data_IF_887017479844
#
_entry.id   IF_887017479844
#
_cell.length_a   1.000
_cell.length_b   1.000
_cell.length_c   1.000
_cell.angle_alpha   90.00
_cell.angle_beta   90.00
_cell.angle_gamma   90.00
#
_symmetry.space_group_name_H-M   'P 1'
#
loop_
_entity.id
_entity.type
_entity.pdbx_description
1 polymer ?
#
# COMPACT_ATOMS: atom_id res chain seq x y z
N UNK A 1 14.32 3.31 15.44
CA UNK A 1 13.51 2.74 15.84
C UNK A 1 13.35 1.51 14.99
N UNK A 2 13.19 -0.15 14.81
CA UNK A 2 12.64 -0.92 14.27
C UNK A 2 11.85 -1.55 14.45
N UNK A 3 10.70 -2.09 14.16
CA UNK A 3 9.89 -3.25 14.24
C UNK A 3 10.22 -4.40 13.34
N UNK A 4 10.35 -5.46 13.33
CA UNK A 4 10.61 -6.52 12.65
C UNK A 4 8.78 -7.46 12.97
N UNK A 5 8.01 -7.81 12.12
CA UNK A 5 6.84 -8.64 11.97
C UNK A 5 7.14 -10.27 11.48
N UNK A 6 7.55 -11.18 11.71
CA UNK A 6 7.13 -12.51 11.38
C UNK A 6 5.89 -12.90 11.62
N UNK A 7 5.12 -12.92 10.44
CA UNK A 7 3.64 -13.47 10.45
C UNK A 7 3.85 -15.20 10.24
N UNK A 8 3.71 -16.08 11.27
CA UNK A 8 3.20 -17.44 11.05
C UNK A 8 1.79 -17.35 10.55
N UNK A 9 1.72 -17.92 9.39
CA UNK A 9 0.12 -17.65 8.39
C UNK A 9 -0.02 -19.35 7.28
N UNK A 10 -1.02 -19.89 7.47
CA UNK A 10 -1.08 -20.36 6.57
C UNK A 10 -0.53 -20.43 5.20
N UNK A 11 1.24 -21.60 5.52
CA UNK A 11 1.77 -21.40 4.13
C UNK A 11 0.75 -22.04 2.94
N UNK A 12 1.46 -21.36 1.36
CA UNK A 12 1.23 -21.68 0.60
C UNK A 12 0.14 -22.84 -0.26
N UNK A 13 -0.80 -22.10 -1.03
CA UNK A 13 -1.73 -23.16 -1.43
C UNK A 13 -2.89 -22.24 -1.60
N UNK A 14 -3.27 -21.63 -0.65
CA UNK A 14 -4.04 -20.15 -0.64
C UNK A 14 -3.94 -19.46 -1.57
N UNK A 15 -4.59 -19.11 -2.44
CA UNK A 15 -4.65 -18.40 -3.45
C UNK A 15 -4.41 -16.75 -3.26
N UNK A 16 -5.14 -16.69 -1.89
CA UNK A 16 -5.09 -15.15 -1.57
C UNK A 16 -4.65 -15.35 0.07
N UNK A 17 -3.58 -14.86 0.26
CA UNK A 17 -2.91 -14.29 1.84
C UNK A 17 -3.61 -13.60 2.07
N UNK A 18 -4.35 -13.58 3.30
CA UNK A 18 -4.63 -12.24 4.02
C UNK A 18 -4.13 -11.80 5.44
N UNK A 19 -3.11 -12.66 5.56
CA UNK A 19 -1.86 -12.18 6.76
C UNK A 19 -1.57 -10.50 6.19
N UNK A 20 -0.91 -9.76 7.01
CA UNK A 20 -0.30 -8.58 7.04
C UNK A 20 -0.71 -7.63 8.37
N UNK A 21 0.47 -6.62 8.49
CA UNK A 21 0.48 -5.82 8.97
C UNK A 21 -0.35 -4.31 8.65
N UNK A 22 -1.26 -4.22 9.64
CA UNK A 22 -2.20 -2.58 9.10
C UNK A 22 -1.55 -1.63 10.18
N UNK A 23 -0.53 -0.75 9.77
CA UNK A 23 -0.58 1.01 10.50
C UNK A 23 -1.59 1.25 10.36
N UNK A 24 -1.99 2.09 11.07
CA UNK A 24 -2.78 3.41 11.61
C UNK A 24 -2.64 4.22 12.58
N UNK A 25 -2.94 5.52 12.52
CA UNK A 25 -2.84 6.59 12.83
C UNK A 25 -1.41 7.60 13.09
N UNK A 26 -1.10 7.34 11.87
CA UNK A 26 0.77 7.17 11.71
C UNK A 26 0.72 8.74 11.25
N UNK A 27 0.21 9.56 10.95
CA UNK A 27 0.23 11.07 10.34
C UNK A 27 1.10 11.13 11.40
N UNK A 28 1.48 11.35 12.62
CA UNK A 28 2.40 11.79 13.48
C UNK A 28 3.15 10.73 14.06
N UNK A 29 4.94 10.17 13.99
CA UNK A 29 5.37 9.14 14.65
C UNK A 29 5.71 9.40 16.05
N UNK A 30 5.50 10.63 16.27
CA UNK A 30 5.60 11.09 17.66
C UNK A 30 4.95 10.81 18.73
N UNK A 31 5.44 10.71 19.66
CA UNK A 31 4.00 10.46 21.25
C UNK A 31 3.94 11.55 21.58
N UNK A 32 2.03 12.06 21.63
CA UNK A 32 2.08 13.33 22.54
C UNK A 32 2.10 12.99 24.12
N UNK A 33 2.64 11.53 24.72
CA UNK A 33 2.68 11.48 25.75
C UNK A 33 3.87 12.53 26.68
N UNK A 34 3.73 12.48 27.63
CA UNK A 34 4.93 13.00 28.04
C UNK A 34 5.80 12.57 28.94
N UNK A 35 7.03 12.70 28.98
CA UNK A 35 8.31 11.83 28.97
C UNK A 35 8.67 10.46 28.00
N UNK A 36 7.77 10.49 26.64
CA UNK A 36 7.83 9.95 25.57
C UNK A 36 9.61 10.24 24.64
N UNK A 37 10.24 9.03 24.92
CA UNK A 37 11.19 9.11 24.11
C UNK A 37 11.27 9.52 22.34
N UNK A 38 11.55 10.55 22.20
CA UNK A 38 11.64 11.32 20.65
C UNK A 38 11.98 9.83 19.82
N UNK A 39 10.93 9.98 19.01
CA UNK A 39 11.69 8.91 18.07
C UNK A 39 12.46 9.32 16.65
N UNK A 40 13.47 9.60 17.12
CA UNK A 40 14.35 9.73 15.43
C UNK A 40 14.37 9.02 14.29
N UNK A 41 13.56 7.78 13.82
CA UNK A 41 13.62 7.48 12.77
C UNK A 41 12.54 6.07 13.13
N UNK A 42 11.71 5.74 12.11
CA UNK A 42 11.18 4.06 12.48
C UNK A 42 11.46 3.62 10.87
N UNK A 43 11.49 2.35 11.42
CA UNK A 43 11.24 1.01 10.23
C UNK A 43 10.34 -0.02 10.28
N UNK A 44 9.69 -0.56 9.75
CA UNK A 44 8.83 -1.35 9.82
C UNK A 44 8.79 -2.70 8.62
N UNK A 45 9.40 -3.43 9.04
CA UNK A 45 9.89 -4.40 8.42
C UNK A 45 8.48 -5.96 8.35
N UNK A 46 8.36 -6.68 7.28
CA UNK A 46 7.44 -7.73 7.54
C UNK A 46 7.31 -8.37 6.47
N UNK A 47 7.59 -9.86 6.78
CA UNK A 47 7.64 -10.64 5.57
C UNK A 47 6.62 -11.00 4.73
N UNK A 48 5.72 -10.21 5.84
CA UNK A 48 3.80 -10.35 4.96
C UNK A 48 3.96 -8.93 4.25
N UNK A 49 2.66 -8.82 3.68
CA UNK A 49 2.42 -7.29 2.96
C UNK A 49 2.16 -6.38 4.08
N UNK A 50 2.20 -4.96 4.21
CA UNK A 50 2.28 -3.76 5.26
C UNK A 50 1.04 -3.18 4.34
N UNK A 51 0.01 -2.53 5.33
CA UNK A 51 -1.03 -2.15 5.00
C UNK A 51 -1.16 -0.56 5.26
N UNK A 52 -0.68 0.63 4.89
CA UNK A 52 -0.77 1.94 5.97
C UNK A 52 -2.14 2.34 5.30
N UNK A 53 -3.01 3.22 6.69
CA UNK A 53 -4.42 3.16 6.84
C UNK A 53 -3.87 4.88 7.09
N UNK A 54 -4.70 5.57 6.00
CA UNK A 54 -4.31 7.16 6.16
C UNK A 54 -2.91 7.70 6.07
N UNK A 55 -2.96 8.40 6.40
CA UNK A 55 -1.54 9.86 6.44
C UNK A 55 -0.45 8.66 7.13
N UNK A 56 0.82 8.62 7.05
CA UNK A 56 1.93 8.21 7.68
C UNK A 56 2.74 9.09 7.45
N UNK A 57 3.54 9.54 8.33
CA UNK A 57 4.51 10.41 8.75
C UNK A 57 4.82 11.93 7.79
N UNK A 58 3.12 12.51 8.01
CA UNK A 58 3.10 14.25 6.76
C UNK A 58 3.37 14.88 8.48
N UNK A 59 3.14 14.59 9.70
CA UNK A 59 3.33 15.54 10.63
C UNK A 59 4.20 15.91 11.33
N UNK A 60 5.34 16.42 11.60
CA UNK A 60 6.67 16.22 11.78
C UNK A 60 7.46 15.36 11.90
N UNK A 61 7.55 15.45 10.66
CA UNK A 61 7.84 13.79 9.75
C UNK A 61 9.48 13.46 9.91
N UNK A 62 10.35 12.51 10.25
CA UNK A 62 11.29 11.61 10.69
C UNK A 62 11.66 10.73 10.02
N UNK A 63 12.79 10.53 9.76
CA UNK A 63 13.17 9.46 8.34
C UNK A 63 12.64 8.04 8.71
N UNK A 64 11.80 7.48 7.88
CA UNK A 64 10.96 6.03 7.64
C UNK A 64 11.21 5.55 6.68
N UNK A 65 11.02 4.30 7.14
CA UNK A 65 11.61 2.95 5.80
C UNK A 65 10.18 2.16 6.34
N UNK A 66 9.13 1.63 5.13
CA UNK A 66 8.17 0.49 5.30
C UNK A 66 9.18 -0.60 4.13
N UNK A 67 9.38 -1.74 4.84
CA UNK A 67 9.83 -3.16 4.11
C UNK A 67 8.75 -4.04 4.13
N UNK A 68 7.99 -4.70 2.72
CA UNK A 68 7.39 -5.60 2.96
C UNK A 68 7.37 -6.17 1.65
N UNK A 69 6.43 -7.80 1.93
CA UNK A 69 6.68 -8.09 0.58
C UNK A 69 5.39 -7.31 -0.54
N UNK A 70 4.53 -6.44 0.02
CA UNK A 70 3.81 -5.77 -0.73
C UNK A 70 3.59 -4.40 -0.04
N UNK A 71 3.35 -3.40 -0.41
CA UNK A 71 2.63 -2.55 0.63
C UNK A 71 1.44 -1.95 -0.13
N UNK A 72 0.09 -1.67 0.29
CA UNK A 72 -1.08 -1.22 -0.04
C UNK A 72 -1.78 -0.20 1.08
N UNK A 73 -2.47 0.57 0.40
CA UNK A 73 -2.78 1.99 1.59
C UNK A 73 -4.69 1.75 1.13
N UNK A 74 -4.84 2.59 2.17
CA UNK A 74 -6.43 2.75 2.64
C UNK A 74 -6.35 4.29 2.91
N UNK A 75 -7.14 4.89 2.47
CA UNK A 75 -7.02 6.42 2.30
C UNK A 75 -7.28 6.76 4.14
N UNK A 76 -7.67 8.19 4.26
CA UNK A 76 -8.26 8.49 5.32
C UNK A 76 -9.27 8.65 5.62
N UNK A 77 -10.52 8.28 4.50
CA UNK A 77 -11.62 7.99 4.68
C UNK A 77 -12.14 6.27 4.64
N UNK A 78 -10.82 5.20 4.84
CA UNK A 78 -11.33 3.91 4.58
C UNK A 78 -12.15 3.71 6.31
N UNK A 79 -13.28 2.74 5.80
CA UNK A 79 -13.52 2.30 6.55
C UNK A 79 -13.95 0.53 6.88
N UNK A 80 -13.39 -0.48 7.72
CA UNK A 80 -13.57 -1.91 7.05
C UNK A 80 -15.08 -2.28 6.74
N UNK A 81 -15.68 -1.53 6.80
CA UNK A 81 -16.94 -2.20 6.28
C UNK A 81 -16.87 -2.31 4.86
N UNK A 82 -16.35 -1.12 4.07
CA UNK A 82 -15.76 -0.84 2.76
C UNK A 82 -15.52 -2.29 2.28
N UNK A 83 -14.79 -2.91 2.74
CA UNK A 83 -14.20 -4.28 2.64
C UNK A 83 -15.26 -5.43 2.34
N UNK A 84 -16.88 -5.16 2.14
CA UNK A 84 -17.81 -5.83 1.92
C UNK A 84 -18.10 -5.44 0.53
N UNK A 85 -17.96 -4.38 0.11
CA UNK A 85 -18.16 -4.04 -1.14
C UNK A 85 -17.85 -5.07 -1.95
N UNK A 86 -18.28 -5.12 -3.07
CA UNK A 86 -17.85 -6.03 -4.29
C UNK A 86 -17.05 -5.58 -5.39
N UNK A 87 -17.08 -3.81 -5.71
CA UNK A 87 -16.37 -3.22 -6.54
C UNK A 87 -15.32 -2.39 -5.45
N UNK A 88 -14.45 -2.06 -6.20
CA UNK A 88 -13.61 -0.74 -5.47
C UNK A 88 -13.90 0.75 -6.17
N UNK A 89 -15.03 0.26 -6.95
CA UNK A 89 -15.34 1.51 -7.71
C UNK A 89 -16.57 2.41 -6.30
N UNK A 90 -17.03 1.24 -5.32
CA UNK A 90 -18.15 1.73 -4.16
C UNK A 90 -17.05 1.71 -2.85
N UNK A 91 -15.98 1.83 -3.21
CA UNK A 91 -15.20 2.39 -2.40
C UNK A 91 -14.26 4.07 -2.38
N UNK A 92 -14.84 4.84 -2.10
CA UNK A 92 -14.61 6.43 -2.30
C UNK A 92 -13.21 6.83 -1.33
N UNK A 93 -12.13 6.75 -2.17
CA UNK A 93 -10.77 6.96 -1.34
C UNK A 93 -10.66 8.70 -1.17
N UNK A 94 -10.02 8.64 -0.20
CA UNK A 94 -9.64 10.65 -0.11
C UNK A 94 -8.41 10.77 0.13
N UNK A 95 -7.64 12.23 -0.19
CA UNK A 95 -6.51 12.71 -0.02
C UNK A 95 -5.86 12.31 0.84
N UNK A 96 -4.83 11.51 0.49
CA UNK A 96 -3.57 10.66 1.57
C UNK A 96 -2.40 10.97 1.65
N UNK A 97 -1.29 11.10 2.38
CA UNK A 97 -0.34 11.42 2.36
C UNK A 97 0.56 10.31 3.00
N UNK A 98 1.92 10.04 2.47
CA UNK A 98 2.68 9.21 3.21
C UNK A 98 4.09 9.38 2.68
N UNK A 99 5.13 9.69 3.64
CA UNK A 99 6.48 10.17 3.51
C UNK A 99 7.21 9.16 4.51
N UNK A 100 7.57 7.87 3.34
CA UNK A 100 8.43 7.48 3.89
C UNK A 100 9.27 6.88 3.03
N UNK A 101 10.38 6.02 3.28
CA UNK A 101 10.82 5.18 1.86
C UNK A 101 10.45 3.60 1.68
N UNK A 102 10.24 3.24 0.43
CA UNK A 102 9.64 1.71 0.28
C UNK A 102 10.53 0.97 -0.30
N UNK A 103 10.43 -0.35 0.46
CA UNK A 103 11.02 -1.64 0.27
C UNK A 103 10.22 -2.53 -0.13
N UNK A 104 9.56 -2.57 -1.22
CA UNK A 104 8.41 -3.91 -1.65
C UNK A 104 8.46 -4.48 -2.57
N UNK A 105 7.57 -5.52 -3.07
CA UNK A 105 7.96 -6.64 -4.08
C UNK A 105 6.69 -5.66 -5.28
N UNK A 106 7.46 -6.07 -6.28
CA UNK A 106 6.61 -5.09 -7.57
C UNK A 106 5.94 -6.13 -8.55
N UNK A 107 4.61 -6.04 -8.83
CA UNK A 107 4.43 -7.48 -10.39
C UNK A 107 4.06 -6.62 -11.41
N UNK A 108 4.50 -7.05 -12.42
CA UNK A 108 4.03 -6.40 -13.68
C UNK A 108 2.08 -6.46 -13.89
N UNK A 109 1.85 -5.18 -14.05
CA UNK A 109 0.42 -5.39 -14.38
C UNK A 109 0.07 -5.90 -15.91
N UNK A 110 -0.92 -7.21 -15.66
CA UNK A 110 -1.00 -8.05 -16.75
C UNK A 110 -2.29 -9.05 -16.29
N UNK A 111 -2.68 -9.85 -17.36
CA UNK A 111 -3.61 -10.83 -16.92
C UNK A 111 -3.05 -11.71 -16.29
N UNK A 112 -4.37 -12.56 -15.67
CA UNK A 112 -3.93 -14.13 -14.52
C UNK A 112 -3.10 -14.53 -14.70
N UNK A 113 -2.19 -14.58 -16.40
CA UNK A 113 -1.09 -15.40 -16.34
C UNK A 113 0.12 -14.57 -16.22
N UNK A 114 0.46 -13.56 -16.03
CA UNK A 114 1.57 -13.10 -16.02
C UNK A 114 1.89 -11.84 -17.35
N UNK A 115 1.02 -12.27 -18.37
CA UNK A 115 1.29 -11.46 -19.70
C UNK A 115 0.63 -10.52 -19.36
N UNK A 116 1.88 -9.32 -20.23
CA UNK A 116 1.63 -7.71 -20.00
C UNK A 116 0.70 -7.18 -20.38
N UNK A 117 -0.42 -7.23 -20.00
CA UNK A 117 -1.34 -6.29 -20.66
C UNK A 117 -2.27 -6.39 -21.60
N UNK A 118 -3.13 -7.32 -21.23
CA UNK A 118 -3.95 -7.34 -22.80
C UNK A 118 -5.23 -6.14 -22.49
N UNK A 119 -5.55 -5.26 -21.09
CA UNK A 119 -6.14 -4.84 -21.41
C UNK A 119 -6.05 -2.96 -20.87
N UNK A 120 -4.12 -3.13 -20.95
CA UNK A 120 -3.65 -2.25 -20.64
C UNK A 120 -2.70 -1.82 -21.77
N UNK A 121 -2.75 -2.64 -22.46
CA UNK A 121 -1.36 -3.17 -23.82
C UNK A 121 -0.26 -2.65 -23.48
N UNK A 122 -0.01 -3.86 -24.76
CA UNK A 122 1.49 -5.13 -24.26
C UNK A 122 2.79 -4.24 -23.74
N UNK A 123 2.51 -2.82 -23.68
CA UNK A 123 3.69 -1.75 -23.49
C UNK A 123 3.24 -0.75 -22.32
N UNK A 124 2.04 -1.12 -21.85
CA UNK A 124 1.54 -0.43 -20.49
C UNK A 124 1.97 -1.20 -19.01
N UNK A 125 3.21 -0.34 -19.20
CA UNK A 125 3.89 0.00 -17.48
C UNK A 125 3.66 -0.82 -16.83
N UNK A 126 3.57 -1.81 -17.06
CA UNK A 126 3.56 -2.78 -15.36
C UNK A 126 4.90 -2.93 -14.82
N UNK A 127 5.44 -2.08 -14.96
CA UNK A 127 6.58 -2.00 -14.01
C UNK A 127 6.79 -0.39 -13.98
N UNK A 128 5.98 0.54 -13.57
CA UNK A 128 5.62 1.93 -12.89
C UNK A 128 5.77 1.50 -11.73
N UNK A 129 5.98 2.96 -10.88
CA UNK A 129 5.79 3.25 -9.61
C UNK A 129 4.85 2.96 -8.95
N UNK A 130 3.79 2.78 -9.66
CA UNK A 130 2.21 2.56 -9.49
C UNK A 130 2.30 0.91 -9.42
N UNK A 131 2.54 0.43 -9.25
CA UNK A 131 2.68 -1.18 -8.83
C UNK A 131 3.30 -1.51 -7.63
N UNK A 132 3.93 -0.13 -6.96
CA UNK A 132 4.58 -0.64 -5.96
C UNK A 132 3.32 -0.45 -5.10
N UNK A 133 2.31 0.74 -4.96
CA UNK A 133 1.28 0.84 -4.63
C UNK A 133 0.48 0.54 -4.40
N UNK A 134 -0.06 -0.54 -3.58
CA UNK A 134 -1.88 -1.07 -3.84
C UNK A 134 -3.13 -0.48 -3.25
N UNK A 135 -4.05 0.12 -4.34
CA UNK A 135 -5.10 0.82 -3.47
C UNK A 135 -5.73 0.07 -3.36
N UNK A 136 -7.06 -0.20 -2.61
CA UNK A 136 -8.07 -0.81 -2.18
C UNK A 136 -9.45 -0.19 -2.65
N UNK A 137 -9.01 1.23 -2.48
CA UNK A 137 -9.84 2.19 -3.02
C UNK A 137 -10.25 2.57 -4.55
N UNK A 138 -11.29 3.44 -4.91
CA UNK A 138 -11.16 4.48 -5.71
C UNK A 138 -10.99 5.90 -5.47
N UNK A 139 -10.41 6.14 -5.78
CA UNK A 139 -9.40 7.68 -5.39
C UNK A 139 -10.33 8.82 -6.05
N UNK A 140 -11.72 8.80 -5.88
CA UNK A 140 -12.56 9.96 -6.48
C UNK A 140 -13.35 10.23 -5.63
N UNK A 141 -13.90 11.62 -5.51
CA UNK A 141 -14.88 12.22 -4.33
C UNK A 141 -15.99 12.70 -5.62
N UNK A 142 -16.70 12.21 -5.71
CA UNK A 142 -17.69 12.84 -6.95
C UNK A 142 -17.37 13.06 -8.89
N UNK A 143 -17.08 13.89 -8.81
CA UNK A 143 -15.99 14.13 -9.98
C UNK A 143 -14.58 14.48 -9.80
N UNK A 144 -14.21 14.92 -8.61
CA UNK A 144 -12.91 15.26 -8.29
C UNK A 144 -11.98 13.80 -8.40
N UNK A 145 -10.41 14.07 -8.31
CA UNK A 145 -9.83 12.99 -8.17
C UNK A 145 -9.10 13.68 -6.80
N UNK A 146 -9.35 12.57 -5.58
CA UNK A 146 -8.10 13.20 -4.33
C UNK A 146 -6.40 12.76 -4.50
N UNK A 147 -5.57 13.52 -4.37
CA UNK A 147 -4.35 14.18 -4.47
C UNK A 147 -3.89 12.64 -3.51
N UNK A 148 -3.22 11.49 -3.92
CA UNK A 148 -1.88 10.74 -3.05
C UNK A 148 -0.53 11.96 -3.03
N UNK A 149 -0.58 12.60 -1.98
CA UNK A 149 1.15 12.55 -1.92
C UNK A 149 1.70 11.79 -1.13
N UNK A 150 3.26 11.25 -2.09
CA UNK A 150 4.16 10.50 -2.04
C UNK A 150 5.24 11.01 -1.82
N UNK A 151 6.20 11.01 -0.53
CA UNK A 151 7.75 11.78 -0.67
C UNK A 151 8.39 10.36 0.00
N UNK A 152 8.98 10.13 -0.81
CA UNK A 152 10.67 9.16 -0.32
C UNK A 152 10.73 8.67 -1.05
N UNK A 153 11.88 7.16 -1.52
CA UNK A 153 12.64 6.61 -2.21
C UNK A 153 11.35 4.77 -2.15
N UNK A 154 11.57 4.55 -3.66
CA UNK A 154 10.60 3.29 -3.74
C UNK A 154 11.69 2.35 -4.63
N UNK A 155 11.84 1.21 -3.56
CA UNK A 155 12.57 0.09 -4.43
C UNK A 155 11.82 -0.81 -4.64
N UNK A 156 12.28 -1.64 -5.66
CA UNK A 156 11.65 -2.81 -5.56
C UNK A 156 12.48 -4.25 -5.60
N UNK A 157 12.15 -5.24 -4.81
CA UNK A 157 12.90 -5.99 -4.53
C UNK A 157 12.44 -7.22 -5.59
N UNK A 158 11.85 -7.07 -6.53
CA UNK A 158 10.93 -8.14 -7.65
C UNK A 158 9.68 -8.87 -7.60
N UNK A 159 9.15 -10.03 -7.71
CA UNK A 159 8.14 -10.16 -7.61
C UNK A 159 7.55 -10.30 -5.91
N UNK A 160 6.19 -10.12 -5.14
CA UNK A 160 6.38 -10.79 -4.01
C UNK A 160 5.92 -11.98 -4.06
N UNK A 161 6.58 -12.65 -2.84
CA UNK A 161 6.13 -14.10 -2.87
C UNK A 161 5.02 -14.19 -1.90
N UNK A 162 4.45 -13.49 -1.36
CA UNK A 162 3.51 -14.21 -0.34
C UNK A 162 1.96 -13.37 -0.85
N UNK A 163 1.84 -12.67 -1.47
CA UNK A 163 1.11 -11.36 -2.65
C UNK A 163 0.92 -11.92 -3.87
N UNK A 164 1.19 -13.29 -4.28
CA UNK A 164 1.15 -13.84 -5.84
C UNK A 164 -0.52 -13.92 -6.39
N UNK A 165 -1.39 -13.34 -5.78
CA UNK A 165 -2.69 -12.96 -6.29
C UNK A 165 -2.71 -12.49 -7.29
N UNK A 166 -3.15 -12.30 -8.83
CA UNK A 166 -3.58 -11.09 -9.93
C UNK A 166 -3.99 -9.65 -9.32
N UNK A 167 -2.88 -9.34 -9.56
CA UNK A 167 -3.61 -7.62 -9.16
C UNK A 167 -4.82 -7.45 -10.57
N UNK A 168 -5.81 -7.19 -9.65
CA UNK A 168 -6.98 -7.04 -10.65
C UNK A 168 -6.76 -6.14 -12.07
N UNK A 169 -7.43 -6.81 -13.27
CA UNK A 169 -7.60 -5.93 -14.17
C UNK A 169 -8.84 -5.38 -14.07
N UNK A 170 -8.58 -3.92 -13.08
CA UNK A 170 -9.77 -2.98 -12.63
C UNK A 170 -9.53 -2.35 -13.58
N UNK A 171 -10.80 -2.82 -14.67
CA UNK A 171 -10.45 -2.22 -16.67
C UNK A 171 -10.86 -0.29 -16.02
N UNK A 172 -10.70 0.01 -15.08
CA UNK A 172 -10.64 1.51 -15.20
C UNK A 172 -9.70 1.99 -13.51
N UNK A 173 -8.75 1.63 -13.33
CA UNK A 173 -8.12 2.01 -11.94
C UNK A 173 -7.84 3.63 -12.45
N UNK A 174 -8.22 4.29 -11.69
CA UNK A 174 -7.41 6.00 -11.92
C UNK A 174 -6.77 6.17 -10.77
N UNK A 175 -5.27 5.86 -11.11
CA UNK A 175 -4.40 6.40 -9.99
C UNK A 175 -4.67 7.78 -9.40
N UNK A 176 -4.53 8.02 -8.52
CA UNK A 176 -4.64 9.86 -7.87
C UNK A 176 -3.71 10.33 -8.40
N UNK A 177 -3.58 11.36 -8.49
CA UNK A 177 -3.06 12.43 -9.26
C UNK A 177 -1.97 12.42 -8.54
#
# INVERSE_FOLDING_TARGET
LVFYFALDGPESGASHNNYGVRIRNGAELQSSLSGAPLVKGLTVVSDQKIIVWGDYNSIGWVPAALMGDTLWLLSNDWNDSDSEQLSVYQRDGNATQVYAAVISGMRRTGNANGEAGQNFGANSNGGGVINIFRFNEWFREGTSIPDFTYVGSLVSLGPPRHSTSTWGPFTYYSAPN
#
